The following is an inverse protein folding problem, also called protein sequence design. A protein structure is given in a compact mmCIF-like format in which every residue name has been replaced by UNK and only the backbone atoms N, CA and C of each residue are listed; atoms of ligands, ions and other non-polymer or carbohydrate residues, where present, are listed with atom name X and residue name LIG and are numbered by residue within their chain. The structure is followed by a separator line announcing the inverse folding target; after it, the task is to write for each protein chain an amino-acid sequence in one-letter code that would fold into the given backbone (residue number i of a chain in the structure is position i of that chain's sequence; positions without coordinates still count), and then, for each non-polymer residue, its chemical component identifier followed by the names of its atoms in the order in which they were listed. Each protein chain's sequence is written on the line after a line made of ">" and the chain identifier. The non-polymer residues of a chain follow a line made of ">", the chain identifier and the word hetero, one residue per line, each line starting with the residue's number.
data_IF_158189034021
#
_entry.id   IF_158189034021
#
_cell.length_a   1.000
_cell.length_b   1.000
_cell.length_c   1.000
_cell.angle_alpha   90.00
_cell.angle_beta   90.00
_cell.angle_gamma   90.00
#
_symmetry.space_group_name_H-M   'P 1'
#
loop_
_entity.id
_entity.type
_entity.pdbx_description
1 polymer ?
#
# COMPACT_ATOMS: atom_id res chain seq x y z
N UNK A 1 -9.22 -8.82 -0.69
CA UNK A 1 -8.64 -8.52 0.27
C UNK A 1 -7.38 -8.63 0.05
N UNK A 2 -6.23 -8.15 0.71
CA UNK A 2 -5.11 -9.40 0.98
C UNK A 2 -4.03 -8.66 2.18
N UNK A 3 -3.87 -9.48 3.20
CA UNK A 3 -3.05 -8.90 4.19
C UNK A 3 -1.89 -9.55 5.03
N UNK A 4 -0.63 -8.85 5.39
CA UNK A 4 -0.04 -9.63 6.15
C UNK A 4 0.42 -9.24 7.06
N UNK A 5 1.01 -9.89 8.02
CA UNK A 5 1.63 -9.70 9.17
C UNK A 5 2.96 -9.51 9.85
N UNK A 6 4.06 -8.39 9.70
CA UNK A 6 5.19 -7.96 10.04
C UNK A 6 5.92 -7.70 11.00
N UNK A 7 6.36 -8.22 12.19
CA UNK A 7 6.80 -7.33 13.63
C UNK A 7 5.66 -6.85 14.72
N UNK A 8 4.40 -7.50 14.34
CA UNK A 8 3.34 -7.52 15.20
C UNK A 8 2.39 -6.60 14.58
N UNK A 9 2.35 -5.73 13.21
CA UNK A 9 1.57 -4.65 12.21
C UNK A 9 1.25 -5.42 11.28
N UNK A 10 -0.03 -5.53 11.34
CA UNK A 10 -0.92 -5.94 10.43
C UNK A 10 -1.37 -5.19 8.95
N UNK A 11 -1.21 -5.64 8.17
CA UNK A 11 -1.31 -4.84 6.69
C UNK A 11 -2.52 -5.33 6.58
N UNK A 12 -3.50 -4.31 5.90
CA UNK A 12 -4.39 -5.12 4.98
C UNK A 12 -4.64 -4.42 3.52
N UNK A 13 -5.02 -4.57 2.41
CA UNK A 13 -4.73 -3.98 1.23
C UNK A 13 -6.61 -4.28 0.94
N UNK A 14 -7.47 -3.49 -0.01
CA UNK A 14 -8.63 -3.34 -0.29
C UNK A 14 -8.01 -2.85 -2.10
N UNK A 15 -8.43 -3.28 -3.02
CA UNK A 15 -8.15 -2.36 -4.69
C UNK A 15 -9.65 -2.30 -5.39
N UNK A 16 -9.75 -1.52 -5.74
CA UNK A 16 -10.55 -1.03 -6.90
C UNK A 16 -10.15 -0.35 -8.16
N UNK A 17 -10.93 -0.57 -9.08
CA UNK A 17 -10.66 0.07 -10.52
C UNK A 17 -11.86 0.96 -10.48
N UNK A 18 -11.04 1.95 -11.37
CA UNK A 18 -11.90 3.62 -11.14
C UNK A 18 -11.93 3.72 -12.91
N UNK A 19 -13.45 3.08 -13.16
CA UNK A 19 -13.73 3.34 -14.35
C UNK A 19 -13.65 4.77 -14.83
N UNK A 20 -14.00 5.63 -13.84
CA UNK A 20 -14.33 7.03 -14.14
C UNK A 20 -13.21 7.97 -14.27
N UNK A 21 -12.42 7.60 -14.00
CA UNK A 21 -10.62 7.95 -14.11
C UNK A 21 -9.65 6.97 -14.82
N UNK A 22 -10.05 6.59 -15.92
CA UNK A 22 -9.68 5.61 -16.61
C UNK A 22 -9.66 5.85 -18.57
N UNK A 23 -8.84 5.61 -19.18
CA UNK A 23 -9.37 5.73 -20.60
C UNK A 23 -8.51 4.69 -20.93
N UNK A 24 -9.43 3.43 -21.53
CA UNK A 24 -8.49 2.07 -21.67
C UNK A 24 -8.13 2.07 -23.02
N UNK A 25 -9.14 2.96 -24.16
CA UNK A 25 -8.64 3.46 -25.40
C UNK A 25 -7.02 4.26 -25.66
N UNK A 26 -6.92 5.11 -24.17
CA UNK A 26 -5.52 5.54 -24.15
C UNK A 26 -4.41 4.64 -23.35
N UNK A 27 -4.59 3.38 -22.81
CA UNK A 27 -3.42 2.83 -22.13
C UNK A 27 -3.27 3.18 -20.58
N UNK A 28 -4.93 4.00 -20.02
CA UNK A 28 -4.45 4.80 -19.11
C UNK A 28 -5.44 4.03 -18.19
N UNK A 29 -5.04 2.94 -17.00
CA UNK A 29 -5.71 2.21 -15.92
C UNK A 29 -5.66 3.08 -14.63
N UNK A 30 -6.49 3.38 -13.98
CA UNK A 30 -6.56 3.84 -12.75
C UNK A 30 -7.04 3.22 -11.70
N UNK A 31 -6.46 2.89 -10.60
CA UNK A 31 -6.27 2.13 -9.84
C UNK A 31 -6.69 2.73 -8.26
N UNK A 32 -7.44 2.96 -7.39
CA UNK A 32 -7.54 3.42 -5.91
C UNK A 32 -7.13 1.88 -5.33
N UNK A 33 -6.79 1.88 -4.09
CA UNK A 33 -6.30 1.55 -3.08
C UNK A 33 -6.44 2.14 -1.73
N UNK A 34 -7.18 0.83 -0.87
CA UNK A 34 -7.28 1.12 0.60
C UNK A 34 -6.34 0.41 1.32
N UNK A 35 -5.86 1.28 2.26
CA UNK A 35 -4.75 0.50 3.17
C UNK A 35 -4.92 0.73 4.70
N UNK A 36 -4.99 -0.64 5.12
CA UNK A 36 -5.59 -0.62 7.00
C UNK A 36 -4.26 -0.76 7.48
N UNK A 37 -3.70 0.03 8.66
CA UNK A 37 -2.44 -0.40 9.45
C UNK A 37 -2.80 -0.57 10.68
N UNK A 38 -2.82 -2.05 11.02
CA UNK A 38 -3.25 -2.45 12.60
C UNK A 38 -2.39 -2.75 13.79
N UNK A 39 -1.88 -2.32 14.62
CA UNK A 39 -0.90 -2.19 15.56
C UNK A 39 -1.66 -3.24 16.11
N UNK A 40 -0.69 -4.39 16.49
CA UNK A 40 -1.02 -5.54 17.10
C UNK A 40 -0.66 -5.82 18.08
N UNK A 41 0.82 -5.02 18.55
CA UNK A 41 1.81 -5.23 19.13
C UNK A 41 1.77 -3.81 20.59
N UNK A 42 2.10 -4.26 21.66
CA UNK A 42 2.19 -3.61 23.12
C UNK A 42 2.72 -2.50 23.07
N UNK A 43 2.97 -1.97 21.71
CA UNK A 43 4.22 -0.46 22.04
C UNK A 43 3.60 0.74 21.11
N UNK A 44 3.53 1.55 21.34
CA UNK A 44 3.31 2.80 19.86
C UNK A 44 4.41 2.77 18.80
N UNK A 45 3.75 2.82 17.32
CA UNK A 45 4.58 2.74 16.52
C UNK A 45 4.29 4.33 15.79
N UNK A 46 5.12 4.72 15.00
CA UNK A 46 5.16 5.82 14.04
C UNK A 46 5.69 5.40 12.68
N UNK A 47 4.60 5.57 11.52
CA UNK A 47 5.07 5.44 9.98
C UNK A 47 5.81 6.53 9.65
N UNK A 48 7.20 6.13 9.51
CA UNK A 48 8.08 7.22 9.13
C UNK A 48 8.60 7.58 7.62
N UNK A 49 8.36 6.53 6.45
CA UNK A 49 8.37 6.67 5.24
C UNK A 49 7.97 4.43 4.54
N UNK A 50 7.50 5.20 3.50
CA UNK A 50 7.00 4.09 2.35
C UNK A 50 8.39 3.95 1.03
N UNK A 51 8.06 3.17 0.72
CA UNK A 51 8.69 2.40 -0.36
C UNK A 51 7.53 1.30 -1.18
N UNK A 52 7.43 1.53 -2.16
CA UNK A 52 6.21 0.96 -3.28
C UNK A 52 7.46 -0.07 -4.25
N UNK A 53 7.21 -1.18 -4.76
CA UNK A 53 7.89 -1.84 -6.11
C UNK A 53 6.35 -1.92 -7.04
N UNK A 54 6.17 -1.59 -8.06
CA UNK A 54 5.16 -1.11 -9.14
C UNK A 54 5.47 -2.39 -10.17
N UNK A 55 4.60 -3.07 -10.25
CA UNK A 55 4.55 -3.90 -11.54
C UNK A 55 3.82 -4.38 -12.63
N UNK A 56 3.89 -3.64 -13.53
CA UNK A 56 3.01 -3.33 -14.70
C UNK A 56 3.21 -4.88 -16.04
N UNK A 57 2.07 -5.01 -16.52
CA UNK A 57 2.42 -6.17 -17.33
C UNK A 57 3.03 -6.12 -18.46
N UNK A 58 2.85 -4.73 -18.79
CA UNK A 58 3.69 -4.42 -20.21
C UNK A 58 5.03 -4.99 -19.82
N UNK A 59 5.65 -5.19 -18.81
CA UNK A 59 7.14 -5.59 -17.96
C UNK A 59 7.58 -4.26 -17.78
N UNK A 60 7.16 -2.72 -17.51
CA UNK A 60 7.46 -1.97 -16.68
C UNK A 60 7.51 -1.98 -15.01
N UNK A 61 8.76 -1.43 -14.65
CA UNK A 61 8.63 -1.85 -13.20
C UNK A 61 8.92 -0.22 -12.68
N UNK A 62 8.36 0.19 -11.70
CA UNK A 62 8.64 1.35 -10.81
C UNK A 62 8.74 1.41 -9.38
N UNK A 63 9.64 2.15 -9.22
CA UNK A 63 9.69 2.12 -7.66
C UNK A 63 9.48 3.64 -6.62
N UNK A 64 9.05 4.22 -6.12
CA UNK A 64 8.61 5.05 -5.55
C UNK A 64 8.59 5.00 -4.03
N UNK A 65 9.40 5.57 -3.47
CA UNK A 65 9.62 6.08 -2.02
C UNK A 65 9.19 7.66 -1.66
N UNK A 66 8.78 7.45 -0.16
CA UNK A 66 8.64 8.67 0.52
C UNK A 66 8.48 8.83 1.85
N UNK A 67 8.41 9.98 2.08
CA UNK A 67 8.39 10.01 3.87
C UNK A 67 6.59 10.08 3.98
N UNK A 68 6.60 9.25 5.27
CA UNK A 68 4.82 8.97 5.43
C UNK A 68 4.04 8.66 4.73
N UNK A 69 2.42 7.98 4.58
CA UNK A 69 1.48 7.75 3.69
C UNK A 69 0.70 9.65 3.69
N UNK A 70 -0.05 9.80 2.40
CA UNK A 70 -1.05 10.61 2.56
C UNK A 70 -0.20 11.74 2.81
N UNK A 71 0.66 11.96 3.26
CA UNK A 71 1.77 13.29 3.89
C UNK A 71 1.26 13.64 5.45
N UNK A 72 1.02 12.40 5.77
CA UNK A 72 1.14 12.02 7.20
C UNK A 72 2.54 11.12 7.62
N UNK A 73 2.57 11.51 9.23
CA UNK A 73 3.51 10.16 9.81
C UNK A 73 3.10 9.86 10.79
N UNK A 74 1.74 9.14 10.62
CA UNK A 74 1.01 8.39 11.56
C UNK A 74 1.32 7.90 12.78
N UNK A 75 1.11 8.19 14.03
CA UNK A 75 1.26 7.33 15.22
C UNK A 75 0.48 6.38 15.19
N UNK A 76 0.83 5.72 15.56
CA UNK A 76 -0.67 4.35 15.89
C UNK A 76 -0.32 3.39 17.29
N UNK A 77 -1.39 4.07 18.24
CA UNK A 77 -1.13 3.27 19.64
C UNK A 77 -1.97 1.07 19.32
N UNK A 78 -1.54 1.32 20.56
CA UNK A 78 -1.51 -0.60 20.80
C UNK A 78 -2.77 -0.89 20.71
N UNK A 79 -3.39 -1.67 19.75
CA UNK A 79 -4.87 -2.15 19.75
C UNK A 79 -5.30 -0.89 18.32
N UNK A 80 -4.69 -0.17 18.10
CA UNK A 80 -5.66 0.77 17.36
C UNK A 80 -5.23 0.59 15.55
N UNK A 81 -5.81 1.21 14.95
CA UNK A 81 -5.56 1.15 13.58
C UNK A 81 -5.35 2.69 12.89
N UNK A 82 -4.66 2.68 11.42
CA UNK A 82 -4.62 3.95 10.61
C UNK A 82 -5.24 3.81 9.44
N UNK A 83 -5.75 4.14 8.69
CA UNK A 83 -6.37 3.85 7.54
C UNK A 83 -6.47 4.66 6.48
N UNK A 84 -5.74 4.59 4.74
CA UNK A 84 -5.74 5.62 4.11
C UNK A 84 -6.12 5.08 2.46
N UNK A 85 -6.29 5.94 1.75
CA UNK A 85 -6.64 5.77 0.28
C UNK A 85 -5.92 6.55 -0.67
N UNK A 86 -5.05 5.67 -1.66
CA UNK A 86 -4.79 6.61 -2.74
C UNK A 86 -4.58 5.82 -3.91
N UNK A 87 -3.89 6.29 -4.94
CA UNK A 87 -4.04 5.45 -5.95
C UNK A 87 -2.70 5.67 -6.90
N UNK A 88 -2.67 4.27 -7.77
CA UNK A 88 -1.80 3.93 -8.99
C UNK A 88 -2.43 4.01 -10.24
N UNK A 89 -1.59 4.78 -11.15
CA UNK A 89 -1.80 4.37 -12.55
C UNK A 89 -1.30 3.35 -13.04
N UNK A 90 -1.82 2.57 -14.02
CA UNK A 90 -1.17 1.61 -15.01
C UNK A 90 -1.28 2.24 -16.13
N UNK A 91 -0.24 1.62 -17.46
CA UNK A 91 -0.40 1.82 -18.57
C UNK A 91 -0.80 0.16 -19.21
N UNK A 92 -1.40 -0.63 -18.26
CA UNK A 92 -2.12 -1.73 -18.74
C UNK A 92 -3.26 -2.46 -17.74
N UNK A 93 -3.63 -3.41 -18.28
CA UNK A 93 -5.26 -3.67 -17.58
C UNK A 93 -4.82 -4.56 -16.43
N UNK A 94 -3.89 -4.62 -16.13
CA UNK A 94 -3.53 -5.53 -14.92
C UNK A 94 -1.97 -5.23 -14.76
N UNK A 95 -1.75 -5.25 -13.43
CA UNK A 95 -0.35 -5.28 -12.76
C UNK A 95 -0.31 -6.05 -10.93
N UNK A 96 1.26 -5.38 -10.60
CA UNK A 96 1.15 -5.81 -9.01
C UNK A 96 1.85 -4.59 -8.18
N UNK A 97 1.49 -4.53 -6.55
CA UNK A 97 2.30 -4.08 -6.12
C UNK A 97 2.44 -4.28 -4.90
N UNK A 98 3.46 -4.34 -4.75
CA UNK A 98 3.88 -4.60 -3.03
C UNK A 98 5.39 -3.57 -2.40
N UNK A 99 6.00 -3.91 -1.03
CA UNK A 99 5.92 -2.88 -0.92
C UNK A 99 7.02 -3.03 0.60
N UNK A 100 7.26 -1.86 1.60
CA UNK A 100 7.49 -1.64 2.59
C UNK A 100 6.85 -0.12 3.47
N UNK A 101 7.39 -0.36 4.49
CA UNK A 101 7.28 0.91 5.61
C UNK A 101 7.90 0.46 6.51
N UNK A 102 8.94 1.81 6.45
CA UNK A 102 9.87 2.12 7.95
C UNK A 102 8.86 2.79 8.88
N UNK A 103 9.10 1.84 10.21
CA UNK A 103 8.39 1.89 11.11
C UNK A 103 9.22 2.59 12.03
N UNK A 104 9.18 3.40 13.34
CA UNK A 104 10.04 3.58 14.50
C UNK A 104 9.12 3.51 16.11
N UNK A 105 9.53 3.06 16.71
CA UNK A 105 8.50 2.37 17.78
C UNK A 105 9.01 3.40 18.88
N UNK A 106 8.28 4.25 19.27
CA UNK A 106 8.22 5.14 20.36
C UNK A 106 8.65 5.30 21.33
N UNK A 107 9.00 4.15 21.83
CA UNK A 107 9.39 3.91 23.27
C UNK A 107 11.24 3.68 23.45
N UNK A 108 11.49 3.77 22.75
CA UNK A 108 13.21 3.45 22.61
C UNK A 108 13.93 4.03 21.07
N UNK A 109 12.54 4.53 20.25
CA UNK A 109 13.28 5.16 19.00
C UNK A 109 14.02 3.97 18.16
N UNK A 110 13.88 3.03 18.21
CA UNK A 110 13.98 1.52 17.00
C UNK A 110 13.42 1.76 15.78
N UNK A 111 13.58 1.73 14.94
CA UNK A 111 13.67 1.50 13.70
C UNK A 111 13.30 0.14 13.25
N UNK A 112 12.49 -0.43 12.06
CA UNK A 112 11.79 -1.88 12.01
C UNK A 112 11.24 -1.56 10.68
N UNK A 113 11.19 -2.46 9.65
CA UNK A 113 10.53 -2.69 8.62
C UNK A 113 9.27 -3.25 8.84
N UNK A 114 8.02 -2.90 7.73
CA UNK A 114 7.06 -3.61 8.06
C UNK A 114 6.70 -3.94 6.51
N UNK A 115 6.01 -5.41 5.98
CA UNK A 115 6.20 -5.85 4.62
C UNK A 115 4.59 -4.93 3.86
N UNK A 116 4.65 -4.62 3.05
CA UNK A 116 3.41 -4.67 2.68
C UNK A 116 2.90 -5.71 1.35
N UNK A 117 2.26 -6.47 1.73
CA UNK A 117 2.08 -7.58 0.92
C UNK A 117 1.77 -7.17 -0.73
N UNK A 118 2.06 -8.06 -1.57
CA UNK A 118 2.10 -8.02 -3.13
C UNK A 118 0.07 -8.15 -2.82
N UNK A 119 -0.30 -7.04 -3.93
CA UNK A 119 -1.54 -7.35 -4.33
C UNK A 119 -1.87 -6.96 -5.87
N UNK A 120 -2.75 -7.93 -6.01
CA UNK A 120 -3.01 -7.15 -7.90
C UNK A 120 -3.72 -6.45 -8.14
N UNK A 121 -3.76 -5.82 -9.13
CA UNK A 121 -4.12 -4.53 -9.97
C UNK A 121 -4.96 -5.04 -11.36
N UNK A 122 -5.86 -5.72 -10.61
CA UNK A 122 -6.89 -5.85 -12.58
C UNK A 122 -8.14 -5.30 -13.16
N UNK A 123 -8.42 -5.24 -13.93
CA UNK A 123 -9.64 -4.22 -14.45
C UNK A 123 -10.62 -5.56 -14.37
N UNK A 124 -11.69 -5.69 -13.89
CA UNK A 124 -12.77 -6.59 -13.53
C UNK A 124 -13.11 -7.57 -14.19
N UNK A 125 -13.15 -6.86 -16.05
CA UNK A 125 -13.47 -7.85 -17.15
C UNK A 125 -12.22 -8.86 -17.36
N UNK A 126 -11.16 -8.53 -17.45
CA UNK A 126 -10.40 -9.30 -17.23
C UNK A 126 -9.90 -11.18 -16.16
N UNK A 127 -11.10 -10.53 -15.57
CA UNK A 127 -11.52 -11.75 -14.32
C UNK A 127 -12.72 -13.07 -14.60
N UNK A 128 -12.96 -12.48 -15.76
CA UNK A 128 -14.40 -13.57 -16.69
C UNK A 128 -13.40 -14.25 -17.29
#
# INVERSE_FOLDING_TARGET
>A
MVTAITQGIKISVETGYQDHNSNPENDHFMFAYRINIENLSDYSIQLMRRQWFIFDSNGTQKEVEGEGVVGLQPVIQPGESHAYISGCHLNSDMGSMSGTYLMQRLADGTEFTVDIPEFNLIVPYRLN
#
